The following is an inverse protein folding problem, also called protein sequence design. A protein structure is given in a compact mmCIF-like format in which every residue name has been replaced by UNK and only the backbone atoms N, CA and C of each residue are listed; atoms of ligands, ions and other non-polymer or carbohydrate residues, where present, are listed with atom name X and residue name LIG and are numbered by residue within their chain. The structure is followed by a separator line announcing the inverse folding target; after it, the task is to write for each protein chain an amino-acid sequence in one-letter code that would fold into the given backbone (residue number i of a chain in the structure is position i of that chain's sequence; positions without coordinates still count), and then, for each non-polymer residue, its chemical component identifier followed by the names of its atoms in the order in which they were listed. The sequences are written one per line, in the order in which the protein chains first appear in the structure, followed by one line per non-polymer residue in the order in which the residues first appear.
data_IF_068652761531
#
_entry.id   IF_068652761531
#
_cell.length_a   1.000
_cell.length_b   1.000
_cell.length_c   1.000
_cell.angle_alpha   90.00
_cell.angle_beta   90.00
_cell.angle_gamma   90.00
#
_symmetry.space_group_name_H-M   'P 1'
#
loop_
_entity.id
_entity.type
_entity.pdbx_description
1 polymer ?
#
# COMPACT_ATOMS: atom_id res chain seq x y z
N UNK A 1 -4.80 -12.92 21.25
CA UNK A 1 -5.12 -12.16 19.80
C UNK A 1 -6.19 -11.07 19.98
N UNK A 2 -5.95 -10.03 19.76
CA UNK A 2 -6.57 -8.61 19.49
C UNK A 2 -7.19 -8.76 18.06
N UNK A 3 -8.81 -9.08 18.15
CA UNK A 3 -9.33 -9.09 17.56
C UNK A 3 -9.66 -7.30 16.44
N UNK A 4 -8.89 -7.41 15.44
CA UNK A 4 -8.83 -5.93 14.84
C UNK A 4 -10.14 -6.12 14.26
N UNK A 5 -11.47 -5.35 14.10
CA UNK A 5 -11.93 -4.90 13.50
C UNK A 5 -12.24 -3.68 13.27
N UNK A 6 -12.40 -3.57 12.27
CA UNK A 6 -12.88 -2.23 11.87
C UNK A 6 -13.85 -2.22 12.34
N UNK A 7 -14.21 -0.39 12.91
CA UNK A 7 -15.79 0.06 13.06
C UNK A 7 -16.87 -0.21 11.76
N UNK A 8 -17.98 -0.59 11.87
CA UNK A 8 -18.81 -1.13 10.76
C UNK A 8 -19.40 0.25 10.75
N UNK A 9 -18.98 0.86 9.32
CA UNK A 9 -19.76 2.50 8.66
C UNK A 9 -20.12 2.11 7.51
N UNK A 10 -21.14 2.88 6.85
CA UNK A 10 -21.83 2.78 5.69
C UNK A 10 -20.62 3.20 4.79
N UNK A 11 -20.26 2.39 3.83
CA UNK A 11 -19.49 3.43 2.43
C UNK A 11 -18.02 4.01 3.22
N UNK A 12 -17.45 3.39 4.57
CA UNK A 12 -16.28 3.59 5.03
C UNK A 12 -15.65 2.58 5.58
N UNK A 13 -14.38 2.52 5.77
CA UNK A 13 -13.49 1.88 6.41
C UNK A 13 -12.29 2.81 7.15
N UNK A 14 -12.32 2.58 8.34
CA UNK A 14 -11.72 3.26 9.25
C UNK A 14 -10.29 2.26 9.99
N UNK A 15 -9.19 2.93 10.27
CA UNK A 15 -8.40 2.08 10.78
C UNK A 15 -7.71 2.95 12.10
N UNK A 16 -8.63 3.18 13.39
CA UNK A 16 -8.69 3.72 14.47
C UNK A 16 -7.06 4.63 15.04
N UNK A 17 -6.20 3.47 14.90
CA UNK A 17 -4.96 2.79 15.17
C UNK A 17 -4.03 2.32 14.44
N UNK A 18 -2.54 2.82 14.73
CA UNK A 18 -1.18 2.39 13.79
C UNK A 18 -1.10 0.60 14.58
N UNK A 19 -1.21 -0.37 14.00
CA UNK A 19 -0.66 -1.29 14.14
C UNK A 19 0.27 -2.23 13.44
N UNK A 20 1.58 -1.66 13.65
CA UNK A 20 2.96 -2.71 12.61
C UNK A 20 2.68 -3.69 12.07
N UNK A 21 2.06 -4.76 12.78
CA UNK A 21 2.29 -6.20 12.51
C UNK A 21 0.76 -6.57 11.15
N UNK A 22 -0.16 -5.44 11.27
CA UNK A 22 -1.48 -4.84 10.56
C UNK A 22 -0.97 -4.27 9.58
N UNK A 23 0.09 -3.93 9.20
CA UNK A 23 0.34 -2.84 7.99
C UNK A 23 0.19 -3.49 6.76
N UNK A 24 0.31 -4.79 6.22
CA UNK A 24 0.63 -5.36 4.88
C UNK A 24 -1.07 -5.50 4.72
N UNK A 25 -2.00 -5.82 5.19
CA UNK A 25 -3.24 -5.97 5.58
C UNK A 25 -3.77 -4.90 4.84
N UNK A 26 -3.30 -3.98 6.10
CA UNK A 26 -3.86 -2.93 5.76
C UNK A 26 -3.31 -1.76 4.38
N UNK A 27 -2.47 -1.63 4.00
CA UNK A 27 -2.11 -1.60 2.58
C UNK A 27 -3.39 -1.84 1.62
N UNK A 28 -3.30 -3.15 1.73
CA UNK A 28 -4.27 -4.18 0.68
C UNK A 28 -5.83 -3.43 1.28
N UNK A 29 -6.74 -3.35 2.13
CA UNK A 29 -7.42 -2.51 2.81
C UNK A 29 -7.52 -1.16 1.94
N UNK A 30 -6.83 -0.17 2.48
CA UNK A 30 -6.79 1.09 1.88
C UNK A 30 -6.42 1.35 0.42
N UNK A 31 -6.45 0.16 -0.33
CA UNK A 31 -5.88 0.50 -1.99
C UNK A 31 -6.75 1.29 -2.40
N UNK A 32 -5.97 1.98 -3.49
CA UNK A 32 -7.00 2.71 -4.23
C UNK A 32 -6.97 2.62 -5.94
N UNK A 33 -7.76 2.42 -6.89
CA UNK A 33 -7.28 2.64 -8.44
C UNK A 33 -8.88 3.36 -8.83
N UNK A 34 -8.44 4.03 -9.86
CA UNK A 34 -9.74 4.41 -11.03
C UNK A 34 -9.59 3.67 -12.05
N UNK A 35 -9.34 2.55 -12.07
CA UNK A 35 -9.26 1.81 -13.51
C UNK A 35 -8.27 1.83 -14.29
N UNK A 36 -7.43 2.87 -14.02
CA UNK A 36 -6.11 2.92 -15.22
C UNK A 36 -4.84 2.45 -14.00
N UNK A 37 -5.49 3.64 -13.43
CA UNK A 37 -3.58 3.77 -12.12
C UNK A 37 -4.49 2.89 -10.39
N UNK A 38 -3.37 1.88 -10.24
CA UNK A 38 -3.96 1.42 -8.56
C UNK A 38 -2.49 1.43 -8.09
N UNK A 39 -2.51 2.20 -7.05
CA UNK A 39 -1.66 1.79 -5.88
C UNK A 39 -2.27 1.17 -4.11
N UNK A 40 -1.16 0.69 -3.64
CA UNK A 40 -1.58 -0.42 -2.37
C UNK A 40 -2.12 1.35 -1.46
N UNK A 41 -2.29 1.10 -0.65
CA UNK A 41 -2.31 1.79 0.54
C UNK A 41 -1.08 2.16 1.40
N UNK A 42 -0.01 2.46 0.50
CA UNK A 42 0.83 2.63 1.64
C UNK A 42 0.88 3.90 2.35
N UNK A 43 2.17 4.34 3.19
CA UNK A 43 2.03 5.89 3.57
C UNK A 43 3.04 6.07 2.18
N UNK A 44 2.59 7.67 2.50
CA UNK A 44 3.08 8.71 1.21
C UNK A 44 4.56 9.21 1.68
N UNK A 45 4.92 9.06 2.79
CA UNK A 45 6.38 9.11 3.23
C UNK A 45 7.26 8.01 3.02
N UNK A 46 6.73 7.06 2.55
CA UNK A 46 7.37 5.87 2.14
C UNK A 46 7.74 4.71 3.18
N UNK A 47 8.66 3.83 3.19
CA UNK A 47 9.48 3.39 4.13
C UNK A 47 10.56 3.31 4.16
N UNK A 48 11.51 4.06 4.84
CA UNK A 48 12.71 4.44 4.45
C UNK A 48 13.91 2.78 4.52
N UNK A 49 13.59 1.81 5.18
CA UNK A 49 14.48 1.14 5.18
C UNK A 49 14.08 -0.36 5.11
N UNK A 50 13.19 -1.05 5.36
CA UNK A 50 12.87 -2.46 5.15
C UNK A 50 11.62 -3.01 4.57
N UNK A 51 12.16 -3.69 3.65
CA UNK A 51 11.16 -4.41 3.02
C UNK A 51 10.11 -5.13 3.62
N UNK A 52 10.74 -5.78 4.79
CA UNK A 52 9.55 -6.42 6.13
C UNK A 52 8.12 -5.42 6.94
N UNK A 53 8.17 -4.15 6.44
CA UNK A 53 7.03 -3.57 7.00
C UNK A 53 5.74 -3.20 6.60
N UNK A 54 6.06 -2.39 4.65
CA UNK A 54 5.32 -2.52 4.02
C UNK A 54 5.62 -3.01 2.38
N UNK A 55 4.84 -3.60 1.44
CA UNK A 55 4.98 -3.70 -0.02
C UNK A 55 4.10 -2.66 -0.74
N UNK A 56 5.23 -1.51 -1.25
CA UNK A 56 4.88 -0.70 -2.56
C UNK A 56 4.04 -1.02 -3.30
N UNK A 57 3.02 -0.87 -4.10
CA UNK A 57 2.65 -1.25 -5.20
C UNK A 57 1.89 -0.14 -5.85
N UNK A 58 2.36 -0.05 -7.17
CA UNK A 58 1.83 1.37 -8.09
C UNK A 58 1.98 1.02 -9.77
N UNK A 59 0.89 0.38 -10.27
CA UNK A 59 0.42 0.13 -11.46
C UNK A 59 -0.01 1.14 -12.17
N UNK A 60 -0.11 0.83 -13.57
CA UNK A 60 -0.95 1.53 -14.73
C UNK A 60 -0.99 0.12 -15.46
N UNK A 61 -2.43 0.00 -15.91
CA UNK A 61 -3.38 -0.72 -16.56
C UNK A 61 -2.46 -1.02 -17.63
N UNK A 62 -2.17 -1.91 -18.75
CA UNK A 62 -1.59 -2.81 -20.03
C UNK A 62 -0.53 -2.24 -19.73
N UNK A 63 0.34 -2.10 -18.80
CA UNK A 63 1.45 -2.02 -18.69
C UNK A 63 2.71 -3.42 -17.96
N UNK A 64 2.81 -4.30 -19.14
CA UNK A 64 3.42 -5.77 -18.66
C UNK A 64 4.63 -5.66 -18.99
N UNK A 65 5.31 -6.50 -18.60
CA UNK A 65 6.08 -7.66 -19.22
C UNK A 65 6.27 -8.62 -19.24
N UNK A 66 6.29 -9.36 -20.70
CA UNK A 66 6.83 -10.93 -20.47
C UNK A 66 7.99 -11.47 -20.65
N UNK A 67 7.98 -12.65 -20.23
CA UNK A 67 9.10 -13.89 -20.30
C UNK A 67 8.86 -14.85 -20.63
N UNK A 68 9.45 -16.23 -21.45
CA UNK A 68 9.32 -16.79 -21.63
C UNK A 68 9.79 -17.80 -20.48
N UNK A 69 8.55 -19.17 -20.46
CA UNK A 69 8.68 -19.75 -19.19
C UNK A 69 9.51 -20.74 -19.59
N UNK A 70 10.46 -20.99 -18.28
CA UNK A 70 11.42 -22.12 -18.25
C UNK A 70 11.00 -23.49 -17.82
N UNK A 71 10.58 -24.45 -18.52
CA UNK A 71 9.84 -25.83 -17.59
C UNK A 71 11.48 -26.67 -17.55
N UNK A 72 11.20 -27.53 -16.65
CA UNK A 72 12.00 -28.35 -16.44
C UNK A 72 12.02 -29.73 -17.53
N UNK A 73 10.30 -29.94 -17.38
CA UNK A 73 9.83 -30.57 -18.71
C UNK A 73 8.74 -30.09 -19.42
N UNK A 74 9.01 -29.76 -20.54
CA UNK A 74 7.30 -28.98 -21.20
C UNK A 74 6.69 -30.18 -22.21
N UNK A 75 5.26 -29.88 -21.87
CA UNK A 75 3.99 -30.81 -22.33
C UNK A 75 3.33 -29.62 -23.55
N UNK A 76 2.43 -30.63 -23.69
CA UNK A 76 1.43 -29.84 -24.86
C UNK A 76 0.61 -29.14 -24.02
N UNK A 77 0.26 -27.46 -24.48
CA UNK A 77 -0.65 -27.19 -23.81
C UNK A 77 -0.34 -26.11 -23.22
N UNK A 78 1.23 -26.33 -22.58
CA UNK A 78 1.64 -25.25 -21.54
C UNK A 78 1.71 -23.65 -22.29
N UNK A 79 1.56 -23.13 -21.15
CA UNK A 79 1.97 -21.51 -21.85
C UNK A 79 3.52 -21.56 -22.17
N UNK A 80 3.84 -20.73 -23.41
CA UNK A 80 5.44 -20.44 -23.46
C UNK A 80 5.73 -19.43 -22.79
N UNK A 81 5.04 -18.31 -22.62
CA UNK A 81 5.31 -16.51 -21.89
C UNK A 81 3.84 -16.65 -20.95
N UNK A 82 4.76 -15.75 -20.09
CA UNK A 82 3.98 -15.50 -18.60
C UNK A 82 3.98 -14.14 -19.10
N UNK A 83 2.87 -13.24 -18.51
CA UNK A 83 3.01 -11.55 -18.29
C UNK A 83 2.96 -11.04 -16.98
N UNK A 84 3.88 -10.05 -16.57
CA UNK A 84 3.67 -9.59 -15.35
C UNK A 84 3.17 -8.48 -15.21
N UNK A 85 2.38 -7.65 -14.40
CA UNK A 85 2.13 -6.04 -14.29
C UNK A 85 3.68 -5.48 -13.63
N UNK A 86 3.92 -4.68 -14.06
CA UNK A 86 4.82 -4.17 -13.51
C UNK A 86 4.56 -2.84 -12.22
N UNK A 87 5.15 -2.97 -11.47
CA UNK A 87 5.30 -2.49 -10.41
C UNK A 87 5.94 -0.77 -10.51
N UNK A 88 5.79 0.35 -10.78
CA UNK A 88 5.77 1.03 -10.52
C UNK A 88 7.02 1.87 -9.87
N UNK A 89 7.69 3.09 -9.68
CA UNK A 89 8.05 3.81 -8.81
C UNK A 89 6.90 4.64 -8.07
N UNK A 90 7.05 4.63 -6.81
CA UNK A 90 6.17 5.12 -5.78
C UNK A 90 5.30 6.98 -6.14
N UNK A 91 4.60 6.74 -6.87
CA UNK A 91 3.84 8.14 -7.43
C UNK A 91 3.73 9.28 -6.35
N UNK A 92 3.20 8.66 -5.25
CA UNK A 92 2.53 8.96 -3.89
C UNK A 92 3.58 9.82 -2.74
N UNK A 93 4.98 9.30 -3.37
CA UNK A 93 5.98 9.65 -2.40
C UNK A 93 6.06 11.08 -1.94
N UNK A 94 5.79 11.22 -0.88
CA UNK A 94 6.41 12.89 -0.35
C UNK A 94 6.86 13.05 1.26
N UNK A 95 8.17 13.67 0.67
CA UNK A 95 9.01 13.64 1.88
C UNK A 95 8.57 15.11 3.04
N UNK A 96 8.57 15.29 4.30
CA UNK A 96 8.14 16.30 5.13
C UNK A 96 9.03 16.28 5.57
N UNK A 97 9.54 17.60 5.68
CA UNK A 97 10.61 18.00 7.43
C UNK A 97 10.66 19.23 7.78
N UNK A 98 10.52 19.22 8.87
CA UNK A 98 10.37 19.92 9.76
C UNK A 98 11.34 20.35 11.00
N UNK A 99 12.09 21.22 10.57
CA UNK A 99 13.60 21.86 11.42
C UNK A 99 14.67 20.80 11.54
N UNK A 100 14.87 20.53 10.21
CA UNK A 100 16.05 19.40 9.80
C UNK A 100 15.52 18.15 10.38
N UNK A 101 14.07 18.15 10.99
CA UNK A 101 14.22 16.24 11.37
C UNK A 101 13.10 16.28 10.31
N UNK A 102 13.12 14.95 9.90
CA UNK A 102 12.46 14.26 9.06
C UNK A 102 11.22 13.43 9.37
N UNK A 103 10.00 13.51 8.62
CA UNK A 103 8.48 13.15 9.15
C UNK A 103 8.58 11.62 8.77
N UNK A 104 8.97 10.77 9.83
CA UNK A 104 8.87 8.87 10.00
C UNK A 104 7.81 8.62 10.90
N UNK A 105 6.75 7.89 10.43
CA UNK A 105 6.08 7.54 11.74
C UNK A 105 6.56 6.52 12.34
N UNK A 106 7.73 6.12 12.40
CA UNK A 106 8.28 4.85 13.08
C UNK A 106 9.33 5.33 14.13
N UNK A 107 10.09 6.61 13.52
CA UNK A 107 11.13 7.48 14.60
C UNK A 107 10.77 8.31 15.58
N UNK A 108 9.55 9.01 15.67
CA UNK A 108 9.18 9.23 16.25
C UNK A 108 7.54 8.91 17.45
N UNK A 109 7.11 9.45 18.33
CA UNK A 109 6.23 8.82 18.80
C UNK A 109 4.44 9.42 18.32
N UNK A 110 4.00 8.54 18.41
CA UNK A 110 2.74 8.82 17.57
C UNK A 110 1.25 9.05 18.73
N UNK A 111 1.40 10.20 18.19
CA UNK A 111 0.23 10.59 19.61
C UNK A 111 -1.31 10.66 19.01
N UNK A 112 -1.58 10.94 18.01
CA UNK A 112 -2.63 10.36 17.55
C UNK A 112 -2.76 9.71 16.11
N UNK A 113 -3.52 8.81 15.78
CA UNK A 113 -3.57 7.92 14.46
C UNK A 113 -5.18 7.90 13.68
N UNK A 114 -5.21 7.85 12.48
CA UNK A 114 -6.44 7.89 11.89
C UNK A 114 -6.31 7.53 10.63
N UNK A 115 -6.97 6.55 10.07
CA UNK A 115 -6.85 5.89 8.17
C UNK A 115 -7.91 6.12 8.13
N UNK A 116 -9.07 6.33 7.35
CA UNK A 116 -10.54 6.19 6.89
C UNK A 116 -10.25 5.79 5.03
N UNK A 117 -11.19 4.91 4.66
CA UNK A 117 -11.49 4.50 3.22
C UNK A 117 -12.25 5.38 3.14
N UNK A 118 -12.77 6.28 1.91
CA UNK A 118 -14.40 6.75 2.18
C UNK A 118 -14.56 6.39 0.31
N UNK A 119 -15.72 5.15 0.60
CA UNK A 119 -15.58 4.11 -0.59
C UNK A 119 -16.44 4.89 -1.54
N UNK A 120 -17.71 5.73 -0.95
CA UNK A 120 -18.70 6.28 -2.00
C UNK A 120 -17.49 7.85 -2.51
N UNK A 121 -16.25 7.84 -1.99
CA UNK A 121 -15.79 9.54 -2.94
C UNK A 121 -14.10 8.95 -3.54
N UNK A 122 -14.14 7.89 -3.09
CA UNK A 122 -12.75 7.41 -3.77
C UNK A 122 -11.74 7.34 -3.51
N UNK A 123 -11.76 8.00 -1.88
CA UNK A 123 -10.53 8.71 -1.51
C UNK A 123 -9.95 8.30 0.21
N UNK A 124 -8.66 8.40 0.34
CA UNK A 124 -8.01 7.86 1.41
C UNK A 124 -7.98 9.32 2.51
N UNK A 125 -8.01 9.43 3.44
CA UNK A 125 -8.09 10.37 4.99
C UNK A 125 -7.30 9.54 5.63
N UNK A 126 -5.96 10.59 6.23
CA UNK A 126 -4.91 10.08 7.19
C UNK A 126 -4.79 11.36 7.93
N UNK A 127 -4.96 10.90 8.94
CA UNK A 127 -4.69 12.15 10.13
C UNK A 127 -3.46 11.46 11.23
N UNK A 128 -2.06 12.11 11.64
CA UNK A 128 -1.38 11.99 12.58
C UNK A 128 -1.38 13.06 13.27
N UNK A 129 -0.92 13.13 14.60
CA UNK A 129 -0.18 13.74 15.39
C UNK A 129 1.13 13.37 16.24
N UNK A 130 2.09 13.31 15.59
CA UNK A 130 3.36 13.00 15.80
C UNK A 130 4.22 13.84 16.08
N UNK A 131 4.84 13.43 17.38
CA UNK A 131 6.28 14.01 18.14
C UNK A 131 7.60 13.65 18.19
#
# INVERSE_FOLDING_TARGET
MEKNTYPVEEWKVTEEKFVKDWNYRNETTFALSNGYIGTRGTFDEGYPFTVDEGLEGNFINGFYESEHIRYGEWNFGFPETSQSLLNLPNLKKTTIEVNGEMFDLKAGEIVEYSRSLLMNEGIVVRNVVWK
#
